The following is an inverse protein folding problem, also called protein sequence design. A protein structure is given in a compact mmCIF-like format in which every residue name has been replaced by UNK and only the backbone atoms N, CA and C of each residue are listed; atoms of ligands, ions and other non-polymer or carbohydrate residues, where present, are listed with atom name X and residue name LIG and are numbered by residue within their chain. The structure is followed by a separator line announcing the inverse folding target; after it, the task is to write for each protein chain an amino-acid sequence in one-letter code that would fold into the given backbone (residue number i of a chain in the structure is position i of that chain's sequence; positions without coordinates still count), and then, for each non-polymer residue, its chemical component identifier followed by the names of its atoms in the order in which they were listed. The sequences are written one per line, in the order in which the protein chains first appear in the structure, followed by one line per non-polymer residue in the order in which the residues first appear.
data_IF_668819591930
#
_entry.id   IF_668819591930
#
_cell.length_a   1.000
_cell.length_b   1.000
_cell.length_c   1.000
_cell.angle_alpha   90.00
_cell.angle_beta   90.00
_cell.angle_gamma   90.00
#
_symmetry.space_group_name_H-M   'P 1'
#
loop_
_entity.id
_entity.type
_entity.pdbx_description
1 polymer ?
#
# COMPACT_ATOMS: atom_id res chain seq x y z
N UNK A 1 12.05 31.33 -1.68
CA UNK A 1 12.88 29.67 -1.34
C UNK A 1 12.06 28.85 -0.42
N UNK A 2 12.18 27.89 -0.92
CA UNK A 2 11.24 26.54 0.01
C UNK A 2 11.38 26.43 1.33
N UNK A 3 11.02 26.27 2.06
CA UNK A 3 10.93 25.70 3.51
C UNK A 3 12.32 25.20 3.51
N UNK A 4 13.19 25.12 4.65
CA UNK A 4 14.18 24.12 5.13
C UNK A 4 13.98 23.43 5.84
N UNK A 5 14.51 22.03 5.08
CA UNK A 5 14.11 20.58 5.30
C UNK A 5 15.89 20.34 5.88
N UNK A 6 15.93 20.98 7.17
CA UNK A 6 17.57 20.53 7.79
C UNK A 6 17.91 18.86 7.98
N UNK A 7 16.31 18.07 8.39
CA UNK A 7 17.06 16.94 8.97
C UNK A 7 17.10 15.88 7.40
N UNK A 8 15.48 16.28 6.73
CA UNK A 8 15.92 15.75 5.18
C UNK A 8 17.39 16.11 4.53
N UNK A 9 17.08 17.02 4.33
CA UNK A 9 18.54 17.39 3.77
C UNK A 9 19.78 16.91 4.23
N UNK A 10 19.92 16.24 5.38
CA UNK A 10 20.65 15.92 6.33
C UNK A 10 20.95 14.53 5.88
N UNK A 11 19.74 13.76 5.70
CA UNK A 11 19.61 12.20 5.15
C UNK A 11 19.86 12.06 3.77
N UNK A 12 19.52 13.32 2.89
CA UNK A 12 20.08 13.23 1.50
C UNK A 12 21.69 13.52 1.45
N UNK A 13 22.08 14.60 1.98
CA UNK A 13 23.70 14.34 2.29
C UNK A 13 24.57 12.95 2.78
N UNK A 14 23.34 12.20 3.67
CA UNK A 14 24.52 10.94 4.26
C UNK A 14 24.45 9.90 3.04
N UNK A 15 23.25 10.35 1.79
CA UNK A 15 23.16 9.04 0.54
C UNK A 15 24.58 9.90 -0.52
N UNK A 16 24.30 11.24 -0.42
CA UNK A 16 25.40 11.28 -0.84
C UNK A 16 26.92 11.15 -0.86
N UNK A 17 26.86 10.87 0.50
CA UNK A 17 28.55 10.00 0.99
C UNK A 17 28.71 8.62 1.12
N UNK A 18 27.40 8.25 0.54
CA UNK A 18 27.41 6.63 0.27
C UNK A 18 28.40 6.33 -0.68
N UNK A 19 29.72 4.94 -0.44
CA UNK A 19 30.07 4.55 -1.27
C UNK A 19 29.26 4.22 -2.83
N UNK A 20 30.38 4.79 -3.86
CA UNK A 20 29.88 4.17 -5.14
C UNK A 20 27.80 5.05 -5.32
N UNK A 21 27.70 5.93 -4.59
CA UNK A 21 26.61 6.78 -5.37
C UNK A 21 27.11 7.90 -6.40
N UNK A 22 26.60 7.96 -7.08
CA UNK A 22 27.10 8.83 -8.23
C UNK A 22 26.69 10.46 -8.09
N UNK A 23 26.92 11.71 -8.32
CA UNK A 23 26.49 13.01 -7.74
C UNK A 23 25.01 12.94 -8.51
N UNK A 24 24.82 12.07 -9.82
CA UNK A 24 23.52 12.12 -11.08
C UNK A 24 22.25 11.68 -10.09
N UNK A 25 22.80 10.74 -9.31
CA UNK A 25 21.55 9.77 -8.36
C UNK A 25 21.30 10.82 -7.11
N UNK A 26 22.00 11.66 -6.94
CA UNK A 26 21.79 12.11 -5.70
C UNK A 26 21.08 13.76 -6.05
N UNK A 27 21.21 13.54 -7.20
CA UNK A 27 20.37 14.96 -7.74
C UNK A 27 18.94 14.56 -7.87
N UNK A 28 18.69 13.16 -8.87
CA UNK A 28 18.01 12.65 -9.03
C UNK A 28 16.40 12.22 -7.87
N UNK A 29 17.45 12.14 -6.59
CA UNK A 29 16.97 11.91 -5.27
C UNK A 29 16.40 13.18 -5.30
N UNK A 30 17.30 14.61 -5.06
CA UNK A 30 16.23 15.66 -4.97
C UNK A 30 15.51 16.60 -5.49
N UNK A 31 15.63 16.03 -7.26
CA UNK A 31 15.00 16.26 -7.68
C UNK A 31 13.05 15.56 -7.40
N UNK A 32 13.45 14.36 -7.33
CA UNK A 32 12.13 13.57 -6.73
C UNK A 32 11.29 14.24 -5.45
N UNK A 33 12.34 14.99 -4.58
CA UNK A 33 11.55 15.13 -3.72
C UNK A 33 11.22 16.45 -3.54
N UNK A 34 11.93 17.51 -4.32
CA UNK A 34 11.31 18.98 -4.78
C UNK A 34 10.03 18.82 -5.98
N UNK A 35 9.67 17.64 -6.26
CA UNK A 35 8.82 17.54 -7.66
C UNK A 35 7.35 17.36 -6.88
N UNK A 36 7.41 16.88 -5.36
CA UNK A 36 6.45 16.71 -4.31
C UNK A 36 6.16 17.08 -3.10
N UNK A 37 5.65 17.97 -2.53
CA UNK A 37 5.69 19.23 -1.69
C UNK A 37 5.15 17.88 -0.20
N UNK A 38 4.10 17.17 -0.95
CA UNK A 38 3.58 16.12 0.29
C UNK A 38 4.26 15.15 0.64
N UNK A 39 4.74 14.53 -0.40
CA UNK A 39 6.47 13.31 0.43
C UNK A 39 7.56 14.00 1.09
N UNK A 40 7.96 15.32 0.36
CA UNK A 40 9.03 15.97 1.12
C UNK A 40 8.59 16.63 2.74
N UNK A 41 7.38 16.87 2.78
CA UNK A 41 6.86 17.09 4.37
C UNK A 41 6.94 15.92 5.24
N UNK A 42 6.51 14.70 4.67
CA UNK A 42 6.14 13.45 5.01
C UNK A 42 8.07 13.03 5.87
N UNK A 43 8.52 12.61 4.48
CA UNK A 43 10.00 12.20 4.94
C UNK A 43 10.58 13.40 5.86
N UNK A 44 10.23 14.79 5.66
CA UNK A 44 10.94 15.48 6.81
C UNK A 44 10.59 15.58 8.28
N UNK A 45 9.50 14.91 8.65
CA UNK A 45 8.53 15.04 9.82
C UNK A 45 9.37 13.47 10.09
N UNK A 46 9.56 12.62 9.21
CA UNK A 46 10.49 11.28 9.48
C UNK A 46 11.93 11.41 10.16
N UNK A 47 12.44 12.16 9.44
CA UNK A 47 13.85 12.22 9.63
C UNK A 47 13.48 13.49 10.87
N UNK A 48 13.49 14.47 11.11
CA UNK A 48 13.14 15.19 12.37
C UNK A 48 12.53 14.41 13.35
N UNK A 49 11.60 13.54 13.25
CA UNK A 49 11.16 12.46 14.58
C UNK A 49 12.66 11.73 14.46
N UNK A 50 13.18 11.76 14.19
CA UNK A 50 14.52 10.76 14.16
C UNK A 50 14.19 9.09 13.39
N UNK A 51 12.59 8.94 13.00
CA UNK A 51 12.07 7.38 12.00
C UNK A 51 13.18 7.62 11.09
N UNK A 52 13.93 8.61 10.20
CA UNK A 52 14.53 8.11 9.34
C UNK A 52 15.65 9.06 9.35
N UNK A 53 16.78 7.72 9.16
CA UNK A 53 18.39 8.62 9.18
C UNK A 53 18.78 9.03 8.05
N UNK A 54 18.57 8.07 7.19
CA UNK A 54 19.36 8.80 5.70
C UNK A 54 18.67 7.63 4.88
N UNK A 55 19.28 7.83 3.24
CA UNK A 55 18.75 7.05 2.49
C UNK A 55 20.54 6.08 2.09
N UNK A 56 20.48 4.85 1.61
CA UNK A 56 21.54 4.22 1.30
C UNK A 56 21.19 3.40 -0.48
N UNK A 57 22.51 3.20 -1.34
CA UNK A 57 21.78 3.04 -2.16
C UNK A 57 21.77 1.21 -2.10
N UNK A 58 21.05 0.35 -2.99
CA UNK A 58 21.10 -0.72 -2.88
C UNK A 58 22.68 -1.46 -3.07
N UNK A 59 22.90 -2.72 -2.39
CA UNK A 59 24.18 -3.17 -2.56
C UNK A 59 24.75 -3.94 -3.88
N UNK A 60 25.76 -3.56 -4.71
CA UNK A 60 26.02 -4.17 -6.05
C UNK A 60 25.71 -6.06 -5.77
N UNK A 61 25.10 -6.66 -6.23
CA UNK A 61 24.36 -8.05 -6.60
C UNK A 61 23.72 -8.24 -5.53
N UNK A 62 22.66 -7.22 -4.30
CA UNK A 62 21.51 -7.62 -3.68
C UNK A 62 20.57 -8.28 -4.37
N UNK A 63 19.46 -9.10 -4.16
CA UNK A 63 18.30 -9.46 -4.34
C UNK A 63 17.86 -8.16 -5.05
N UNK A 64 16.62 -8.15 -5.90
CA UNK A 64 16.21 -7.04 -6.08
C UNK A 64 14.59 -6.54 -5.47
N UNK A 65 14.79 -5.27 -4.70
CA UNK A 65 13.91 -5.07 -3.97
C UNK A 65 13.23 -3.86 -4.80
N UNK A 66 11.95 -4.28 -5.77
CA UNK A 66 10.97 -3.28 -6.99
C UNK A 66 10.70 -2.15 -5.95
N UNK A 67 10.49 -2.29 -4.75
CA UNK A 67 9.85 -1.14 -3.81
C UNK A 67 10.76 -0.26 -2.96
N UNK A 68 12.11 -0.49 -2.74
CA UNK A 68 13.17 -0.30 -2.27
C UNK A 68 12.88 -1.12 -0.40
N UNK A 69 13.20 -1.17 0.66
CA UNK A 69 13.87 -1.62 2.01
C UNK A 69 13.87 -0.61 2.83
N UNK A 70 13.18 -0.13 3.83
CA UNK A 70 13.58 0.55 5.48
C UNK A 70 14.22 -0.76 6.32
N UNK A 71 15.12 -0.39 6.94
CA UNK A 71 15.67 -0.70 8.01
C UNK A 71 15.89 -0.38 9.48
N UNK A 72 14.76 -0.76 9.88
CA UNK A 72 14.39 0.07 11.60
C UNK A 72 16.02 -0.28 12.65
N UNK A 73 16.11 -0.77 12.62
CA UNK A 73 17.65 -0.77 12.95
C UNK A 73 18.50 0.44 12.92
N UNK A 74 19.17 0.38 11.73
CA UNK A 74 19.83 1.93 10.92
C UNK A 74 18.92 3.04 10.85
N UNK A 75 17.75 2.87 10.61
CA UNK A 75 16.64 4.15 10.56
C UNK A 75 17.02 4.63 8.83
N UNK A 76 17.59 3.45 7.77
CA UNK A 76 17.83 3.96 6.85
C UNK A 76 16.95 3.06 5.64
N UNK A 77 16.66 3.74 4.75
CA UNK A 77 15.91 3.16 3.20
C UNK A 77 16.90 3.32 2.48
N UNK A 78 16.98 1.85 1.96
CA UNK A 78 17.71 1.43 0.72
C UNK A 78 16.75 1.69 -0.46
N UNK A 79 17.52 2.61 -1.35
CA UNK A 79 17.10 2.35 -2.57
C UNK A 79 17.34 1.59 -3.72
N UNK A 80 16.57 1.38 -4.55
CA UNK A 80 16.75 0.35 -5.48
C UNK A 80 17.90 0.37 -6.50
N UNK A 81 18.22 -0.11 -7.14
CA UNK A 81 19.19 0.53 -8.57
C UNK A 81 18.32 0.53 -9.59
N UNK A 82 17.38 -0.08 -9.82
CA UNK A 82 15.82 0.26 -11.08
C UNK A 82 15.22 1.94 -10.15
N UNK A 83 15.32 2.53 -9.33
CA UNK A 83 14.62 3.59 -9.20
C UNK A 83 15.97 5.10 -9.98
N UNK A 84 16.99 4.55 -10.18
CA UNK A 84 18.07 5.06 -10.89
C UNK A 84 18.00 5.03 -12.32
N UNK A 85 17.42 4.83 -13.66
CA UNK A 85 18.23 4.90 -14.82
C UNK A 85 19.30 5.85 -15.31
N UNK A 86 19.94 4.76 -16.18
CA UNK A 86 21.03 5.54 -16.45
C UNK A 86 20.71 6.95 -17.60
N UNK A 87 19.26 7.28 -17.43
CA UNK A 87 18.68 8.32 -18.50
C UNK A 87 17.66 9.00 -17.94
N UNK A 88 17.52 10.42 -17.64
CA UNK A 88 16.87 10.84 -17.38
C UNK A 88 15.75 10.77 -15.89
N UNK A 89 14.77 11.87 -15.98
CA UNK A 89 14.13 11.79 -14.35
C UNK A 89 13.37 10.53 -14.41
N UNK A 90 13.24 10.24 -12.79
CA UNK A 90 12.56 8.86 -12.56
C UNK A 90 11.76 8.58 -11.98
N UNK A 91 10.39 8.61 -12.94
CA UNK A 91 9.22 8.17 -11.81
C UNK A 91 8.89 7.12 -11.21
N UNK A 92 10.22 5.83 -11.47
CA UNK A 92 10.22 4.97 -10.28
C UNK A 92 10.82 5.32 -9.00
N UNK A 93 11.61 6.07 -8.77
CA UNK A 93 12.21 6.83 -7.58
C UNK A 93 11.22 7.07 -7.00
N UNK A 94 10.34 8.28 -7.42
CA UNK A 94 9.23 9.08 -6.59
C UNK A 94 8.21 8.11 -5.93
N UNK A 95 7.61 7.20 -6.94
CA UNK A 95 6.89 6.06 -6.56
C UNK A 95 7.49 4.67 -5.14
N UNK A 96 8.83 4.61 -5.44
CA UNK A 96 9.70 4.44 -4.38
C UNK A 96 9.19 4.67 -2.97
N UNK A 97 9.84 6.13 -3.05
CA UNK A 97 9.83 6.98 -2.11
C UNK A 97 8.47 6.91 -0.95
N UNK A 98 7.48 7.35 -1.98
CA UNK A 98 6.25 6.79 -1.95
C UNK A 98 5.97 5.94 -1.01
N UNK A 99 5.78 4.78 -1.57
CA UNK A 99 6.32 3.56 -0.66
C UNK A 99 6.78 3.53 0.68
N UNK A 100 8.09 3.78 0.49
CA UNK A 100 8.78 3.35 1.83
C UNK A 100 8.12 4.57 2.72
N UNK A 101 7.85 5.62 2.66
CA UNK A 101 7.59 6.71 3.54
C UNK A 101 6.42 5.78 4.02
N UNK A 102 4.92 5.33 3.33
CA UNK A 102 4.14 4.20 4.22
C UNK A 102 4.67 3.25 4.85
N UNK A 103 6.06 2.66 4.67
CA UNK A 103 6.66 1.34 5.41
C UNK A 103 7.13 2.45 6.69
N UNK A 104 8.04 3.56 6.74
CA UNK A 104 8.27 3.83 7.39
C UNK A 104 7.50 4.31 8.73
N UNK A 105 6.25 4.49 8.21
CA UNK A 105 5.39 5.82 9.14
C UNK A 105 4.45 4.26 9.77
N UNK A 106 4.46 3.11 8.73
CA UNK A 106 3.80 1.65 9.74
C UNK A 106 4.83 1.04 10.57
N UNK A 107 6.05 1.19 10.41
CA UNK A 107 6.97 0.98 11.39
C UNK A 107 7.08 1.74 12.75
N UNK A 108 6.39 2.97 12.57
CA UNK A 108 6.00 3.75 14.22
C UNK A 108 4.65 3.43 14.78
N UNK A 109 4.16 2.23 14.12
CA UNK A 109 2.66 2.21 14.62
C UNK A 109 2.68 0.81 15.70
N UNK A 110 1.36 0.89 16.95
CA UNK A 110 1.37 -0.55 17.32
C UNK A 110 -0.15 -0.52 16.73
N UNK A 111 -0.46 -1.93 16.95
CA UNK A 111 -1.86 -2.45 17.03
C UNK A 111 -2.21 -2.81 18.88
N UNK A 112 -3.87 -3.73 18.53
CA UNK A 112 -4.30 -3.93 19.54
C UNK A 112 -4.00 -5.17 19.08
N UNK A 113 -3.31 -5.83 20.26
CA UNK A 113 -3.16 -7.37 20.89
C UNK A 113 -4.27 -8.24 21.52
N UNK A 114 -4.45 -9.23 22.11
CA UNK A 114 -5.39 -9.79 22.71
C UNK A 114 -5.44 -8.86 24.11
N UNK A 115 -6.55 -9.09 24.52
CA UNK A 115 -7.26 -8.74 25.83
C UNK A 115 -7.19 -6.83 25.19
N UNK A 116 -6.86 -6.10 24.54
CA UNK A 116 -6.79 -4.62 24.18
C UNK A 116 -5.54 -4.07 24.13
N UNK A 117 -4.90 -4.59 24.81
CA UNK A 117 -3.37 -4.31 24.83
C UNK A 117 -2.45 -3.63 23.63
N UNK A 118 -1.77 -2.58 23.32
CA UNK A 118 -1.51 -1.68 22.37
C UNK A 118 0.12 -2.51 22.25
N UNK A 119 0.65 -3.33 21.07
CA UNK A 119 1.58 -3.26 20.83
C UNK A 119 2.57 -2.92 19.66
N UNK A 120 4.01 -2.37 19.78
CA UNK A 120 4.70 -2.01 19.06
C UNK A 120 4.19 -3.03 17.75
N UNK A 121 4.33 -1.84 16.19
CA UNK A 121 4.99 -3.21 15.30
C UNK A 121 6.19 -3.61 15.28
N UNK A 122 6.02 -5.06 15.15
CA UNK A 122 7.88 -5.83 15.55
C UNK A 122 8.36 -5.72 14.22
N UNK A 123 9.58 -5.91 14.06
CA UNK A 123 10.49 -5.86 12.88
C UNK A 123 9.99 -7.38 12.24
N UNK A 124 9.71 -8.23 12.51
CA UNK A 124 9.56 -9.33 11.74
C UNK A 124 7.91 -9.17 10.79
N UNK A 125 6.88 -8.43 11.77
CA UNK A 125 5.89 -8.17 10.87
C UNK A 125 6.26 -6.58 9.71
N UNK A 126 7.24 -5.92 10.09
CA UNK A 126 7.51 -5.12 9.17
C UNK A 126 8.39 -5.61 8.04
N UNK A 127 9.55 -6.71 8.60
CA UNK A 127 10.11 -7.46 7.62
C UNK A 127 9.27 -8.63 6.88
N UNK A 128 8.09 -8.95 7.14
CA UNK A 128 7.09 -9.62 6.59
C UNK A 128 6.49 -8.99 5.58
N UNK A 129 5.91 -7.35 5.65
CA UNK A 129 5.36 -6.66 4.96
C UNK A 129 6.19 -6.35 4.03
N UNK A 130 7.51 -6.22 3.91
CA UNK A 130 8.33 -5.41 2.88
C UNK A 130 8.69 -6.97 1.99
N UNK A 131 9.46 -7.48 2.57
CA UNK A 131 9.47 -9.53 1.93
C UNK A 131 7.81 -9.30 0.59
N UNK A 132 6.62 -9.16 1.27
CA UNK A 132 5.68 -9.50 0.79
C UNK A 132 5.56 -8.41 -0.47
N UNK A 133 5.65 -6.66 -0.39
CA UNK A 133 5.84 -6.10 -1.47
C UNK A 133 6.89 -6.09 -2.30
N UNK A 134 8.02 -6.82 -1.60
CA UNK A 134 9.04 -7.05 -3.21
C UNK A 134 9.20 -8.11 -3.60
N UNK A 135 8.71 -8.97 -3.18
CA UNK A 135 8.52 -10.90 -3.63
C UNK A 135 8.24 -10.81 -5.04
N UNK A 136 7.23 -9.91 -5.56
CA UNK A 136 6.04 -10.34 -6.72
C UNK A 136 6.30 -8.75 -7.07
N UNK A 137 6.79 -8.52 -8.15
CA UNK A 137 6.89 -7.68 -9.02
C UNK A 137 5.76 -7.02 -9.60
N UNK A 138 4.59 -8.01 -10.02
CA UNK A 138 3.17 -7.45 -10.15
C UNK A 138 2.97 -6.63 -9.10
N UNK A 139 2.72 -6.94 -8.07
CA UNK A 139 2.57 -6.46 -6.64
C UNK A 139 3.17 -5.20 -6.37
N UNK A 140 4.51 -5.29 -6.57
CA UNK A 140 5.65 -3.79 -6.58
C UNK A 140 5.22 -2.62 -7.47
N UNK A 141 4.68 -3.00 -8.32
CA UNK A 141 4.03 -1.99 -9.72
C UNK A 141 2.67 -1.61 -9.00
N UNK A 142 1.59 -2.69 -8.84
CA UNK A 142 0.35 -2.12 -8.12
C UNK A 142 0.68 -0.97 -7.08
N UNK A 143 1.09 -1.31 -6.37
CA UNK A 143 1.53 -1.04 -5.08
C UNK A 143 2.01 0.67 -5.31
N UNK A 144 3.00 0.90 -5.94
CA UNK A 144 3.86 2.22 -6.59
C UNK A 144 3.17 2.89 -7.50
N UNK A 145 2.18 2.00 -8.19
CA UNK A 145 0.65 2.73 -8.72
C UNK A 145 -0.07 3.62 -8.08
N UNK A 146 -0.36 2.79 -6.98
CA UNK A 146 -1.36 3.09 -6.22
C UNK A 146 -1.19 4.54 -5.60
N UNK A 147 0.24 4.22 -4.64
CA UNK A 147 0.87 5.68 -4.19
C UNK A 147 1.27 6.55 -4.96
N UNK A 148 1.07 6.43 -6.02
CA UNK A 148 0.93 8.01 -7.15
C UNK A 148 0.23 8.07 -7.96
N UNK A 149 -1.12 7.51 -8.11
CA UNK A 149 -1.89 7.87 -8.88
C UNK A 149 -2.85 8.49 -7.83
N UNK A 150 -3.08 10.01 -8.13
CA UNK A 150 -4.17 10.85 -7.94
C UNK A 150 -6.13 9.71 -7.61
N UNK A 151 -6.34 10.15 -6.87
CA UNK A 151 -7.75 9.79 -6.22
C UNK A 151 -8.53 10.73 -7.23
N UNK A 152 -9.61 10.02 -7.85
CA UNK A 152 -10.32 11.24 -8.96
C UNK A 152 -11.52 11.56 -8.20
N UNK A 153 -11.49 11.37 -7.06
CA UNK A 153 -12.99 11.71 -6.04
C UNK A 153 -12.38 12.86 -5.25
N UNK A 154 -10.67 12.38 -5.03
CA UNK A 154 -9.98 13.81 -3.72
C UNK A 154 -8.97 13.47 -4.52
N UNK A 155 -8.46 14.90 -5.48
CA UNK A 155 -7.14 15.37 -5.89
C UNK A 155 -6.17 15.45 -5.56
N UNK A 156 -6.37 16.25 -4.17
CA UNK A 156 -5.63 16.26 -3.20
C UNK A 156 -4.86 15.04 -2.73
N UNK A 157 -5.38 13.82 -2.77
CA UNK A 157 -4.68 12.63 -2.46
C UNK A 157 -4.39 11.78 -3.31
N UNK A 158 -3.99 10.68 -3.21
CA UNK A 158 -3.24 9.31 -3.58
C UNK A 158 -4.49 8.37 -3.93
N UNK A 159 -4.34 7.29 -4.48
CA UNK A 159 -5.08 6.26 -4.14
C UNK A 159 -4.89 5.71 -3.08
N UNK A 160 -3.64 5.34 -2.38
CA UNK A 160 -2.80 4.83 -1.21
C UNK A 160 -1.92 5.85 -0.87
N UNK A 161 -1.97 5.86 0.62
CA UNK A 161 -1.22 7.26 1.02
C UNK A 161 -0.64 6.46 2.43
N UNK A 162 -1.27 4.79 3.06
CA UNK A 162 -1.03 4.63 4.14
C UNK A 162 -1.33 3.28 4.37
N UNK A 163 -0.50 2.38 5.62
CA UNK A 163 -0.99 1.00 5.52
C UNK A 163 -1.32 1.54 7.28
N UNK A 164 -2.14 0.86 8.07
CA UNK A 164 -2.81 0.98 8.56
C UNK A 164 -3.08 -0.74 9.73
N UNK A 165 -3.71 -0.93 10.78
CA UNK A 165 -4.31 -1.92 11.30
C UNK A 165 -6.12 -2.10 11.18
N UNK A 166 -6.47 -3.17 10.63
CA UNK A 166 -7.86 -3.53 11.02
C UNK A 166 -8.27 -3.04 13.00
N UNK A 167 -9.14 -2.91 12.84
CA UNK A 167 -10.01 -2.80 14.25
C UNK A 167 -10.42 -3.84 15.27
N UNK A 168 -9.86 -4.14 15.86
CA UNK A 168 -10.74 -5.40 16.55
C UNK A 168 -12.28 -5.55 15.83
N UNK A 169 -12.46 -6.93 15.20
CA UNK A 169 -13.87 -7.34 14.68
C UNK A 169 -14.29 -6.86 13.57
N UNK A 170 -13.04 -5.55 12.80
CA UNK A 170 -13.84 -5.42 11.60
C UNK A 170 -13.54 -5.99 10.53
N UNK A 171 -13.55 -7.38 10.63
CA UNK A 171 -13.27 -8.80 9.42
C UNK A 171 -12.28 -9.44 9.32
N UNK A 172 -12.33 -10.32 8.43
CA UNK A 172 -11.11 -11.41 8.33
C UNK A 172 -10.32 -10.95 6.44
N UNK A 173 -8.83 -11.19 6.64
CA UNK A 173 -7.94 -10.64 5.29
C UNK A 173 -7.47 -9.68 5.25
N UNK A 174 -8.23 -8.41 5.09
CA UNK A 174 -7.79 -7.18 4.75
C UNK A 174 -9.06 -5.92 4.59
N UNK A 175 -8.39 -4.84 4.36
CA UNK A 175 -9.69 -4.05 3.72
C UNK A 175 -8.65 -2.79 3.65
N UNK A 176 -9.32 -2.23 2.17
CA UNK A 176 -9.36 -0.72 2.03
C UNK A 176 -10.09 0.50 1.71
N UNK A 177 -9.77 1.58 2.90
CA UNK A 177 -10.13 2.43 3.48
C UNK A 177 -10.29 3.55 2.71
N UNK A 178 -11.18 3.90 1.35
CA UNK A 178 -11.57 4.69 0.50
C UNK A 178 -11.27 6.17 1.28
N UNK A 179 -12.12 6.63 1.88
CA UNK A 179 -12.27 7.61 2.61
C UNK A 179 -10.52 8.41 3.18
N UNK A 180 -9.76 7.29 3.60
CA UNK A 180 -8.65 7.58 4.61
C UNK A 180 -7.23 7.20 3.99
N UNK A 181 -7.32 6.98 1.96
CA UNK A 181 -6.22 6.47 1.73
C UNK A 181 -5.77 5.37 2.22
N UNK A 182 -6.01 4.82 3.11
CA UNK A 182 -5.36 3.31 3.40
C UNK A 182 -5.81 1.99 3.33
N UNK A 183 -4.50 1.28 3.46
CA UNK A 183 -4.59 -0.29 3.67
C UNK A 183 -4.67 -0.95 5.01
N UNK A 184 -5.87 -1.31 5.57
CA UNK A 184 -5.60 -2.16 6.60
C UNK A 184 -5.36 -3.19 6.45
N UNK A 185 -4.52 -3.71 7.37
CA UNK A 185 -3.67 -4.62 7.38
C UNK A 185 -4.47 -5.78 8.84
N UNK A 186 -4.68 -7.15 8.67
CA UNK A 186 -4.56 -7.80 9.74
C UNK A 186 -3.78 -7.79 10.37
N UNK A 187 -3.12 -7.56 11.80
CA UNK A 187 -1.86 -8.01 12.55
C UNK A 187 -1.26 -9.76 12.25
N UNK A 188 -2.16 -10.69 12.68
CA UNK A 188 -2.10 -11.49 12.87
C UNK A 188 -1.55 -12.38 11.19
N UNK A 189 -1.83 -11.58 10.30
CA UNK A 189 -0.99 -11.55 8.60
C UNK A 189 0.10 -11.53 8.46
N UNK A 190 0.86 -10.46 9.66
CA UNK A 190 1.90 -10.46 8.90
C UNK A 190 2.75 -10.55 10.09
N UNK A 191 3.04 -11.59 11.06
CA UNK A 191 3.30 -12.40 12.22
C UNK A 191 3.67 -13.89 11.51
N UNK A 192 5.55 -14.12 11.95
CA UNK A 192 5.60 -15.08 11.95
C UNK A 192 5.45 -16.09 13.40
N UNK A 193 4.82 -17.38 13.21
CA UNK A 193 4.93 -18.27 14.19
C UNK A 193 5.44 -18.71 15.22
N UNK A 194 5.06 -18.12 16.57
CA UNK A 194 5.70 -18.33 17.93
C UNK A 194 4.78 -19.08 18.09
N UNK A 195 5.38 -19.82 19.50
CA UNK A 195 4.70 -20.57 20.13
C UNK A 195 3.48 -20.27 20.78
N UNK A 196 3.25 -19.33 20.94
CA UNK A 196 1.88 -18.47 21.29
C UNK A 196 1.01 -17.78 20.38
N UNK A 197 1.09 -17.84 19.00
CA UNK A 197 0.30 -16.76 17.93
C UNK A 197 -0.31 -17.82 16.69
N UNK A 198 -1.64 -17.23 16.96
CA UNK A 198 -2.91 -17.82 16.25
C UNK A 198 -2.63 -17.52 14.89
N UNK A 199 -2.20 -16.46 14.30
CA UNK A 199 -2.01 -15.88 13.24
C UNK A 199 -0.42 -16.30 12.24
N UNK A 200 -1.11 -16.77 10.94
CA UNK A 200 0.54 -17.49 10.25
C UNK A 200 0.32 -16.67 9.18
N UNK A 201 1.68 -15.72 9.10
CA UNK A 201 2.48 -15.03 7.93
C UNK A 201 2.10 -15.90 6.80
N UNK A 202 1.46 -15.76 5.67
CA UNK A 202 1.95 -16.43 4.14
C UNK A 202 2.21 -15.50 2.96
N UNK A 203 3.20 -15.68 2.92
CA UNK A 203 3.15 -14.45 1.63
C UNK A 203 2.72 -14.61 0.01
N UNK A 204 1.66 -15.70 -0.51
CA UNK A 204 1.00 -15.68 -0.76
C UNK A 204 -0.10 -15.19 -0.55
N UNK A 205 -0.50 -15.22 0.29
CA UNK A 205 -2.51 -15.05 0.87
C UNK A 205 -1.92 -13.52 0.68
N UNK A 206 -0.71 -12.62 2.05
CA UNK A 206 -0.44 -11.78 1.86
C UNK A 206 -0.19 -10.82 0.47
N UNK A 207 0.27 -11.30 -0.23
CA UNK A 207 0.00 -11.40 -1.67
C UNK A 207 -1.06 -10.58 -2.40
N UNK A 208 -1.75 -11.42 -2.27
CA UNK A 208 -2.86 -11.75 -2.98
C UNK A 208 -4.19 -10.70 -2.28
N UNK A 209 -4.45 -10.58 -0.75
CA UNK A 209 -4.81 -9.87 0.03
C UNK A 209 -4.31 -8.09 -0.36
N UNK A 210 -3.27 -8.02 -0.34
CA UNK A 210 -2.59 -6.13 -0.85
C UNK A 210 -3.05 -6.04 -2.23
N UNK A 211 -2.95 -6.82 -3.22
CA UNK A 211 -3.25 -6.89 -4.74
C UNK A 211 -4.82 -6.89 -4.59
N UNK A 212 -5.49 -7.47 -3.82
CA UNK A 212 -7.13 -7.52 -4.21
C UNK A 212 -7.51 -5.91 -3.64
N UNK A 213 -6.62 -5.23 -2.07
CA UNK A 213 -7.22 -4.29 -2.01
C UNK A 213 -6.64 -2.90 -2.64
N UNK A 214 -5.40 -2.91 -3.13
CA UNK A 214 -5.36 -2.13 -3.73
C UNK A 214 -6.54 -2.07 -5.60
N UNK A 215 -6.64 -3.02 -5.86
CA UNK A 215 -7.76 -2.78 -7.02
C UNK A 215 -8.84 -2.17 -6.33
N UNK A 216 -9.61 -2.67 -4.78
CA UNK A 216 -10.28 -1.34 -4.40
C UNK A 216 -10.55 0.17 -4.43
N UNK A 217 -9.26 0.27 -3.91
CA UNK A 217 -8.61 1.78 -4.47
C UNK A 217 -9.35 2.15 -5.66
N UNK A 218 -8.34 1.41 -7.10
CA UNK A 218 -8.51 2.18 -8.08
C UNK A 218 -10.41 2.31 -8.54
N UNK A 219 -10.67 1.02 -8.02
CA UNK A 219 -12.39 0.74 -8.35
C UNK A 219 -13.32 1.66 -7.32
N UNK A 220 -12.73 2.69 -6.58
CA UNK A 220 -13.73 3.56 -5.49
C UNK A 220 -14.64 4.12 -6.17
N UNK A 221 -14.25 4.85 -7.33
CA UNK A 221 -15.00 5.23 -7.85
C UNK A 221 -16.06 5.06 -8.50
N UNK A 222 -15.87 3.92 -9.26
CA UNK A 222 -17.43 3.00 -9.88
C UNK A 222 -18.20 2.69 -9.31
N UNK A 223 -17.15 1.60 -7.39
CA UNK A 223 -18.14 1.58 -6.76
C UNK A 223 -19.05 2.56 -6.21
N UNK A 224 -18.35 3.83 -5.50
CA UNK A 224 -19.76 4.81 -5.63
C UNK A 224 -20.32 5.16 -5.91
N UNK A 225 -20.37 5.35 -6.92
CA UNK A 225 -21.33 5.55 -8.33
C UNK A 225 -22.22 4.52 -8.71
N UNK A 226 -22.10 2.98 -8.14
CA UNK A 226 -23.29 1.92 -8.12
C UNK A 226 -23.75 2.01 -6.80
N UNK A 227 -22.86 2.16 -5.99
CA UNK A 227 -23.84 2.80 -4.51
C UNK A 227 -25.19 3.88 -4.97
N UNK A 228 -24.51 4.85 -5.50
CA UNK A 228 -25.40 6.28 -5.47
C UNK A 228 -26.65 6.28 -6.34
N UNK A 229 -26.34 5.10 -7.67
CA UNK A 229 -27.41 4.12 -8.00
C UNK A 229 -28.58 3.53 -7.64
N UNK A 230 -27.03 2.46 -7.07
CA UNK A 230 -28.28 1.46 -6.27
C UNK A 230 -29.43 2.28 -5.20
N UNK A 231 -28.83 3.39 -4.48
CA UNK A 231 -29.67 4.16 -3.49
C UNK A 231 -30.94 4.82 -4.33
N UNK A 232 -30.62 5.68 -5.51
CA UNK A 232 -31.65 6.61 -5.96
C UNK A 232 -32.73 4.98 -6.78
N UNK A 233 -32.01 3.98 -7.06
CA UNK A 233 -33.12 3.11 -7.60
C UNK A 233 -34.20 2.27 -6.71
N UNK A 234 -33.69 2.26 -4.97
CA UNK A 234 -34.41 1.74 -4.00
C UNK A 234 -35.44 2.91 -3.45
N UNK A 235 -34.90 4.31 -3.89
CA UNK A 235 -35.75 5.35 -3.04
C UNK A 235 -36.89 5.73 -3.87
N UNK A 236 -36.45 5.45 -5.48
CA UNK A 236 -37.90 5.72 -6.67
C UNK A 236 -38.51 4.68 -6.30
N UNK A 237 -38.34 3.40 -5.54
CA UNK A 237 -39.05 2.32 -5.81
C UNK A 237 -40.03 2.47 -3.97
N UNK A 238 -39.32 2.90 -3.51
CA UNK A 238 -40.39 3.46 -2.04
C UNK A 238 -41.26 4.32 -2.53
N UNK A 239 -41.09 5.00 -3.46
CA UNK A 239 -41.60 6.65 -3.28
C UNK A 239 -42.94 6.06 -4.13
N UNK A 240 -43.08 5.02 -5.03
CA UNK A 240 -43.91 4.59 -5.88
C UNK A 240 -45.53 4.31 -4.86
N UNK A 241 -46.76 4.79 -5.28
CA UNK A 241 -47.78 4.38 -4.58
C UNK A 241 -48.42 2.82 -4.05
N UNK A 242 -47.72 2.07 -4.44
CA UNK A 242 -47.88 0.20 -4.37
C UNK A 242 -47.70 0.16 -3.01
N UNK A 243 -48.76 -0.72 -2.80
CA UNK A 243 -48.77 -1.35 -1.17
C UNK A 243 -47.40 -2.56 -0.72
N UNK A 244 -47.21 -3.04 -2.07
CA UNK A 244 -45.98 -3.62 -2.02
C UNK A 244 -44.83 -3.37 -3.06
N UNK A 245 -43.59 -3.56 -2.04
CA UNK A 245 -42.54 -2.80 -3.11
C UNK A 245 -41.67 -4.12 -3.76
N UNK A 246 -41.44 -3.94 -4.91
CA UNK A 246 -40.71 -5.46 -5.28
C UNK A 246 -39.08 -4.72 -5.35
N UNK A 247 -38.03 -5.17 -4.62
CA UNK A 247 -36.95 -4.59 -4.97
C UNK A 247 -35.66 -5.84 -5.69
N UNK A 248 -36.57 -7.14 -5.87
CA UNK A 248 -35.42 -7.80 -6.48
C UNK A 248 -34.68 -7.37 -8.05
N UNK A 249 -34.89 -6.88 -8.75
CA UNK A 249 -34.48 -5.83 -9.28
C UNK A 249 -33.17 -4.95 -9.24
N UNK A 250 -33.15 -4.20 -8.23
CA UNK A 250 -32.75 -3.51 -7.82
C UNK A 250 -31.47 -3.88 -6.81
N UNK A 251 -31.97 -5.30 -6.18
CA UNK A 251 -30.56 -5.54 -5.32
C UNK A 251 -30.06 -6.74 -6.19
N UNK A 252 -30.43 -7.19 -7.47
CA UNK A 252 -30.05 -7.95 -8.70
C UNK A 252 -28.86 -7.19 -9.00
N UNK A 253 -29.32 -6.16 -9.72
CA UNK A 253 -28.11 -4.75 -10.01
C UNK A 253 -27.33 -3.69 -9.38
N UNK A 254 -27.93 -4.06 -7.69
CA UNK A 254 -27.07 -4.11 -6.70
C UNK A 254 -25.43 -4.56 -7.10
N UNK A 255 -25.88 -6.23 -6.60
CA UNK A 255 -24.64 -7.13 -6.36
C UNK A 255 -23.87 -7.08 -7.98
N UNK A 256 -24.91 -6.86 -9.15
CA UNK A 256 -23.55 -6.64 -10.46
C UNK A 256 -22.58 -5.62 -10.25
N UNK A 257 -23.40 -4.38 -9.77
CA UNK A 257 -22.69 -2.67 -9.59
C UNK A 257 -21.43 -3.20 -8.54
N UNK A 258 -21.85 -4.02 -7.22
CA UNK A 258 -20.90 -4.01 -6.27
C UNK A 258 -19.74 -5.22 -6.61
N UNK A 259 -20.33 -6.26 -7.08
CA UNK A 259 -19.14 -7.15 -7.49
C UNK A 259 -17.76 -6.76 -8.94
N UNK A 260 -17.26 -5.96 -8.62
CA UNK A 260 -16.31 -6.07 -9.52
C UNK A 260 -15.23 -7.16 -9.94
N UNK A 261 -15.86 -8.11 -9.88
CA UNK A 261 -15.41 -9.56 -10.79
C UNK A 261 -15.65 -9.38 -12.35
N UNK A 262 -16.53 -8.33 -12.71
CA UNK A 262 -16.82 -7.78 -14.27
C UNK A 262 -16.24 -7.02 -15.20
N UNK A 263 -15.41 -7.37 -15.67
CA UNK A 263 -14.51 -6.32 -16.93
C UNK A 263 -13.41 -6.35 -16.76
N UNK A 264 -12.28 -6.85 -16.07
CA UNK A 264 -10.70 -7.13 -16.93
C UNK A 264 -10.03 -7.76 -17.27
N UNK A 265 -10.24 -7.81 -18.92
CA UNK A 265 -8.81 -9.07 -19.31
C UNK A 265 -7.54 -8.01 -19.41
N UNK A 266 -7.15 -8.82 -19.65
CA UNK A 266 -6.41 -10.03 -18.93
C UNK A 266 -5.76 -10.21 -17.60
N UNK A 267 -6.28 -10.89 -16.36
CA UNK A 267 -6.19 -11.27 -14.87
C UNK A 267 -5.49 -12.54 -15.18
N UNK A 268 -4.76 -13.02 -15.90
CA UNK A 268 -4.23 -14.76 -16.36
C UNK A 268 -2.46 -14.80 -16.09
N UNK A 269 -2.09 -13.83 -15.13
CA UNK A 269 -0.83 -13.56 -14.90
C UNK A 269 -0.48 -13.91 -13.41
N UNK A 270 -1.26 -12.80 -12.58
CA UNK A 270 -1.36 -13.51 -11.14
C UNK A 270 -1.86 -14.65 -10.26
N UNK A 271 -2.40 -14.46 -11.34
CA UNK A 271 -4.07 -15.84 -10.37
C UNK A 271 -3.45 -17.44 -11.03
N UNK A 272 -2.12 -17.28 -11.71
CA UNK A 272 -1.68 -18.48 -12.45
C UNK A 272 -0.80 -19.13 -12.00
N UNK A 273 0.20 -17.84 -12.02
CA UNK A 273 1.25 -18.43 -11.20
C UNK A 273 1.12 -18.70 -9.60
N UNK A 274 0.25 -18.03 -8.72
CA UNK A 274 -0.46 -18.26 -7.83
C UNK A 274 -1.36 -19.86 -7.71
N UNK A 275 -1.79 -20.20 -8.67
CA UNK A 275 -2.62 -21.71 -8.80
C UNK A 275 -1.92 -22.53 -9.49
N UNK A 276 -0.68 -22.69 -10.19
CA UNK A 276 0.39 -23.70 -10.21
C UNK A 276 1.46 -23.52 -9.06
N UNK A 277 1.26 -23.32 -8.35
CA UNK A 277 2.50 -23.88 -6.85
C UNK A 277 1.63 -24.46 -5.76
N UNK A 278 -0.08 -25.03 -5.64
CA UNK A 278 -0.88 -25.18 -4.80
C UNK A 278 -2.08 -25.31 -5.31
N UNK A 279 -2.68 -26.48 -5.86
CA UNK A 279 -4.02 -26.56 -5.85
C UNK A 279 -4.99 -27.04 -4.34
N UNK A 280 -5.47 -26.01 -3.90
CA UNK A 280 -6.25 -26.46 -2.65
C UNK A 280 -7.33 -25.36 -2.04
N UNK A 281 -6.52 -24.74 -2.61
CA UNK A 281 -7.63 -23.30 -1.08
C UNK A 281 -8.84 -22.99 -2.23
N UNK A 282 -9.79 -23.87 -1.95
CA UNK A 282 -11.34 -23.28 -2.08
C UNK A 282 -11.67 -22.28 -1.06
N UNK A 283 -12.07 -21.20 -1.08
CA UNK A 283 -13.22 -20.06 -0.51
C UNK A 283 -14.40 -20.55 -0.11
N UNK A 284 -14.69 -20.52 0.55
CA UNK A 284 -16.13 -20.21 0.99
C UNK A 284 -16.35 -18.74 1.42
N UNK A 285 -17.06 -17.82 0.69
CA UNK A 285 -17.46 -16.90 0.48
C UNK A 285 -19.16 -16.93 1.81
N UNK A 286 -18.98 -16.45 3.05
CA UNK A 286 -19.94 -15.81 3.65
C UNK A 286 -20.51 -14.54 3.17
#
# INVERSE_FOLDING_TARGET
MGTPHAALDAAVQHFAQQPAVPPAQVASLSAALSSDPGLTQQLDAQASSGALHGFVPAAPGSSDRPVGEYDPSTRTMTLPASAFPNSGSSPNLHSVLRVQAMVVDFAGKSYPYAAGAMHPVSPDMLNNLQDTLNRSPALAEEIKRAATTTDPLQPQHRILESFAFIAPGAGVGGSFNAPGHAMNLVSESLMTVGSNSVGKYNPHDLTFVIGHEVQHGFNAQTAAQGRTAFVADVRAMAATPSHIHDYTFSTRLGIERFDHRAHLRPRDHLVHLARNTSPGVGLRCA
#
